data_IF_375716653769
#
_entry.id   IF_375716653769
#
_cell.length_a   1.000
_cell.length_b   1.000
_cell.length_c   1.000
_cell.angle_alpha   90.00
_cell.angle_beta   90.00
_cell.angle_gamma   90.00
#
_symmetry.space_group_name_H-M   'P 1'
#
loop_
_entity.id
_entity.type
_entity.pdbx_description
1 polymer ?
#
# COMPACT_ATOMS: atom_id res chain seq x y z
N UNK A 1 13.91 14.98 21.29
CA UNK A 1 12.61 15.90 21.93
C UNK A 1 11.66 14.96 22.12
N UNK A 2 11.16 14.98 23.32
CA UNK A 2 10.37 13.95 24.38
C UNK A 2 9.55 15.09 25.09
N UNK A 3 7.86 15.01 23.79
CA UNK A 3 6.64 15.26 24.14
C UNK A 3 6.05 14.89 23.32
N UNK A 4 4.83 13.98 23.79
CA UNK A 4 3.36 14.02 22.90
C UNK A 4 2.53 13.08 23.70
N UNK A 5 1.49 13.31 24.51
CA UNK A 5 0.80 11.96 25.13
C UNK A 5 -0.24 11.38 23.76
N UNK A 6 -0.19 10.27 24.44
CA UNK A 6 -1.14 9.80 23.07
C UNK A 6 -2.19 10.55 22.77
N UNK A 7 -2.28 10.48 21.06
CA UNK A 7 -3.29 11.90 20.30
C UNK A 7 -4.53 11.30 21.00
N UNK A 8 -5.63 12.20 21.23
CA UNK A 8 -6.97 12.37 21.53
C UNK A 8 -7.62 11.39 21.21
N UNK A 9 -7.41 11.07 19.43
CA UNK A 9 -8.13 10.73 19.25
C UNK A 9 -8.04 8.70 19.47
N UNK A 10 -6.56 8.68 19.87
CA UNK A 10 -5.48 7.03 20.27
C UNK A 10 -6.25 6.84 21.93
N UNK A 11 -6.14 7.99 22.42
CA UNK A 11 -6.76 7.76 23.73
C UNK A 11 -8.18 7.39 24.00
N UNK A 12 -9.12 8.11 23.10
CA UNK A 12 -10.50 7.97 23.19
C UNK A 12 -10.85 6.35 22.52
N UNK A 13 -9.81 5.86 21.55
CA UNK A 13 -10.47 4.48 21.33
C UNK A 13 -9.66 3.64 21.94
N UNK A 14 -8.86 3.87 22.77
CA UNK A 14 -8.60 2.79 23.93
C UNK A 14 -9.33 2.93 25.30
N UNK A 15 -10.07 3.98 25.35
CA UNK A 15 -10.78 4.26 26.53
C UNK A 15 -11.87 3.58 26.23
N UNK A 16 -12.19 3.94 24.72
CA UNK A 16 -13.98 3.42 24.44
C UNK A 16 -13.75 1.47 24.43
N UNK A 17 -12.56 1.11 23.76
CA UNK A 17 -12.31 -0.26 23.96
C UNK A 17 -12.49 -0.99 25.33
N UNK A 18 -11.81 0.14 26.61
CA UNK A 18 -11.90 -0.94 27.91
C UNK A 18 -13.52 -0.84 28.13
N UNK A 19 -14.10 -0.33 27.57
CA UNK A 19 -15.92 -0.44 27.75
C UNK A 19 -16.10 -1.70 27.14
N UNK A 20 -16.44 -1.12 26.07
CA UNK A 20 -16.75 -2.02 24.57
C UNK A 20 -16.04 -3.56 24.64
N UNK A 21 -15.01 -3.72 25.02
CA UNK A 21 -14.51 -5.13 25.10
C UNK A 21 -15.57 -6.12 25.60
N UNK A 22 -16.16 -5.83 27.32
CA UNK A 22 -17.12 -6.46 27.94
C UNK A 22 -18.69 -6.02 27.42
N UNK A 23 -18.45 -6.04 26.24
CA UNK A 23 -20.12 -6.38 25.61
C UNK A 23 -20.22 -7.25 24.72
N UNK A 24 -21.70 -8.00 24.97
CA UNK A 24 -21.83 -8.86 24.60
C UNK A 24 -21.62 -8.94 22.76
N UNK A 25 -21.13 -10.25 22.34
CA UNK A 25 -21.03 -10.51 21.18
C UNK A 25 -22.03 -10.64 20.39
N UNK A 26 -22.47 -9.96 19.06
CA UNK A 26 -23.67 -9.87 18.18
C UNK A 26 -24.34 -11.33 17.93
N UNK A 27 -25.17 -12.11 18.45
CA UNK A 27 -25.53 -13.64 18.06
C UNK A 27 -25.30 -13.48 16.62
N UNK A 28 -26.12 -12.64 15.95
CA UNK A 28 -25.71 -13.22 14.21
C UNK A 28 -24.71 -13.58 14.00
N UNK A 29 -23.22 -12.97 14.75
CA UNK A 29 -21.52 -13.58 14.90
C UNK A 29 -21.63 -15.49 15.10
N UNK A 30 -22.38 -15.96 15.67
CA UNK A 30 -22.68 -17.15 16.34
C UNK A 30 -22.49 -18.58 14.73
N UNK A 31 -23.11 -17.65 13.50
CA UNK A 31 -23.28 -18.20 12.28
C UNK A 31 -22.00 -17.97 11.49
N UNK A 32 -20.79 -17.44 12.34
CA UNK A 32 -19.30 -17.20 11.64
C UNK A 32 -18.35 -18.31 12.53
N UNK A 33 -17.79 -19.83 11.40
CA UNK A 33 -17.41 -20.31 12.58
C UNK A 33 -15.80 -19.91 13.03
N UNK A 34 -15.40 -18.60 13.03
CA UNK A 34 -14.31 -18.30 13.75
C UNK A 34 -14.72 -17.21 14.94
N UNK A 35 -16.11 -16.89 14.88
CA UNK A 35 -16.30 -15.83 15.87
C UNK A 35 -17.60 -16.83 16.68
N UNK A 36 -17.83 -17.46 16.45
CA UNK A 36 -19.04 -18.59 17.22
C UNK A 36 -17.78 -18.86 18.68
N UNK A 37 -18.90 -19.04 19.93
CA UNK A 37 -18.59 -19.49 20.87
C UNK A 37 -17.69 -17.90 21.60
N UNK A 38 -17.53 -17.42 20.95
CA UNK A 38 -16.67 -15.95 21.88
C UNK A 38 -18.22 -15.20 22.20
N UNK A 39 -18.47 -14.90 23.63
CA UNK A 39 -19.13 -14.49 24.44
C UNK A 39 -19.04 -12.78 24.14
N UNK A 40 -18.35 -12.08 24.71
CA UNK A 40 -17.68 -10.46 24.31
C UNK A 40 -16.94 -10.39 23.17
N UNK A 41 -17.00 -8.70 22.98
CA UNK A 41 -15.95 -8.26 21.88
C UNK A 41 -14.54 -8.62 22.25
N UNK A 42 -14.49 -8.45 23.81
CA UNK A 42 -12.87 -8.94 23.64
C UNK A 42 -12.47 -10.57 23.61
N UNK A 43 -13.57 -11.61 23.55
CA UNK A 43 -13.14 -12.67 23.74
C UNK A 43 -12.63 -12.87 22.18
N UNK A 44 -13.91 -12.24 21.04
CA UNK A 44 -13.61 -12.13 19.72
C UNK A 44 -12.13 -11.81 19.44
N UNK A 45 -11.59 -10.69 19.84
CA UNK A 45 -10.69 -9.85 19.47
C UNK A 45 -9.43 -10.60 20.09
N UNK A 46 -9.46 -11.40 21.16
CA UNK A 46 -8.34 -12.29 21.28
C UNK A 46 -7.79 -13.66 21.27
N UNK A 47 -9.26 -13.75 19.87
CA UNK A 47 -8.69 -14.73 18.37
C UNK A 47 -7.73 -14.55 17.44
N UNK A 48 -7.69 -12.74 17.32
CA UNK A 48 -7.57 -12.16 16.10
C UNK A 48 -5.68 -12.77 16.18
N UNK A 49 -5.08 -12.95 16.90
CA UNK A 49 -3.69 -13.20 16.93
C UNK A 49 -3.89 -14.68 16.88
N UNK A 50 -4.51 -15.04 16.95
CA UNK A 50 -4.31 -16.54 16.66
C UNK A 50 -4.70 -17.06 15.18
N UNK A 51 -5.84 -16.68 14.60
CA UNK A 51 -6.63 -16.63 13.23
C UNK A 51 -6.44 -15.26 12.84
N UNK A 52 -6.17 -14.94 12.78
CA UNK A 52 -6.08 -13.73 11.85
C UNK A 52 -6.94 -13.09 10.61
N UNK A 53 -6.66 -14.31 9.92
CA UNK A 53 -7.60 -14.00 8.45
C UNK A 53 -9.08 -14.63 8.85
N UNK A 54 -9.08 -15.61 9.38
CA UNK A 54 -10.55 -16.28 9.71
C UNK A 54 -11.70 -15.28 10.44
N UNK A 55 -10.80 -14.71 11.47
CA UNK A 55 -11.35 -13.61 12.14
C UNK A 55 -11.63 -12.68 11.97
N UNK A 56 -10.85 -12.48 11.09
CA UNK A 56 -10.97 -10.60 9.96
C UNK A 56 -11.68 -10.72 8.93
N UNK A 57 -11.62 -11.48 8.16
CA UNK A 57 -12.66 -12.06 7.30
C UNK A 57 -14.26 -12.20 7.86
N UNK A 58 -14.63 -12.91 8.61
CA UNK A 58 -15.68 -13.26 9.53
C UNK A 58 -16.59 -11.75 9.93
N UNK A 59 -15.73 -11.01 10.60
CA UNK A 59 -15.88 -9.50 11.24
C UNK A 59 -16.15 -8.44 9.60
N UNK A 60 -15.07 -8.34 9.14
CA UNK A 60 -15.53 -7.24 7.54
C UNK A 60 -16.39 -8.25 6.76
N UNK A 61 -17.15 -9.43 6.68
CA UNK A 61 -18.31 -9.69 6.22
C UNK A 61 -19.48 -9.06 7.01
N UNK A 62 -19.70 -9.83 8.44
CA UNK A 62 -20.80 -8.65 9.00
C UNK A 62 -20.74 -7.22 8.93
N UNK A 63 -19.49 -6.22 8.59
CA UNK A 63 -19.48 -5.12 8.50
C UNK A 63 -20.21 -4.94 7.07
N UNK A 64 -19.59 -5.71 6.12
CA UNK A 64 -20.08 -5.45 4.66
C UNK A 64 -22.04 -5.47 4.47
N UNK A 65 -22.12 -6.16 5.65
CA UNK A 65 -23.73 -6.44 5.72
C UNK A 65 -24.40 -5.20 7.10
N UNK A 66 -23.48 -4.58 7.35
CA UNK A 66 -24.21 -3.50 7.80
C UNK A 66 -23.72 -3.02 9.72
N UNK A 67 -23.37 -4.53 10.01
CA UNK A 67 -22.58 -4.58 11.56
C UNK A 67 -21.68 -3.55 11.99
N UNK A 68 -21.83 -2.45 12.32
CA UNK A 68 -20.25 -1.29 12.05
C UNK A 68 -20.32 -2.12 13.72
N UNK A 69 -20.27 -2.62 15.00
CA UNK A 69 -19.61 -3.23 15.60
C UNK A 69 -18.37 -4.10 15.27
N UNK A 70 -18.77 -5.01 14.10
CA UNK A 70 -17.30 -5.89 13.83
C UNK A 70 -16.52 -4.85 13.24
N UNK A 71 -16.85 -4.06 12.81
CA UNK A 71 -15.70 -2.99 11.59
C UNK A 71 -14.79 -2.30 13.02
N UNK A 72 -15.76 -1.86 14.31
CA UNK A 72 -14.77 -1.61 15.26
C UNK A 72 -13.78 -2.54 15.85
N UNK A 73 -14.59 -3.84 16.05
CA UNK A 73 -13.03 -4.37 16.36
C UNK A 73 -11.96 -4.77 15.22
N UNK A 74 -12.68 -4.73 13.97
CA UNK A 74 -11.29 -4.85 13.36
C UNK A 74 -10.49 -3.40 13.20
N UNK A 75 -10.91 -2.17 13.53
CA UNK A 75 -10.29 -1.04 13.58
C UNK A 75 -9.12 -1.04 14.85
N UNK A 76 -9.67 -1.66 15.64
CA UNK A 76 -8.88 -1.65 17.21
C UNK A 76 -8.00 -2.72 17.31
N UNK A 77 -8.21 -3.87 16.14
CA UNK A 77 -6.91 -5.02 15.93
C UNK A 77 -5.76 -4.32 15.38
N UNK A 78 -5.88 -3.24 14.29
CA UNK A 78 -4.74 -2.53 13.84
C UNK A 78 -4.34 -1.54 14.33
N UNK A 79 -5.18 -0.75 15.63
CA UNK A 79 -4.26 0.41 16.34
C UNK A 79 -2.71 0.16 16.64
N UNK A 80 -2.53 -0.79 17.10
CA UNK A 80 -0.33 -0.78 16.79
C UNK A 80 -0.05 -0.38 15.57
N UNK A 81 -0.53 -0.61 14.47
CA UNK A 81 -0.16 -0.89 12.97
C UNK A 81 -0.30 0.47 12.55
N UNK A 82 -1.23 1.46 12.97
CA UNK A 82 -1.90 2.81 12.72
C UNK A 82 -0.76 3.72 13.54
N UNK A 83 0.04 3.38 14.80
CA UNK A 83 0.35 3.91 15.70
C UNK A 83 1.61 3.99 14.99
N UNK A 84 2.70 2.64 15.18
CA UNK A 84 3.51 2.21 13.89
C UNK A 84 3.33 3.19 12.65
N UNK A 85 2.92 3.43 12.02
CA UNK A 85 2.65 4.11 10.85
C UNK A 85 2.63 6.00 10.96
N UNK A 86 1.88 6.24 11.34
CA UNK A 86 1.50 7.70 12.86
C UNK A 86 2.94 8.02 12.52
N UNK A 87 3.93 7.01 13.81
CA UNK A 87 5.47 7.77 13.89
C UNK A 87 6.40 7.56 13.32
N UNK A 88 6.30 7.17 12.13
CA UNK A 88 7.11 7.17 10.98
C UNK A 88 6.98 8.06 9.36
N UNK A 89 5.94 8.78 9.96
CA UNK A 89 5.39 9.66 8.98
C UNK A 89 5.03 11.01 9.27
N UNK A 90 6.32 12.13 9.32
CA UNK A 90 6.04 13.40 9.88
C UNK A 90 5.39 14.33 8.78
N UNK A 91 4.42 13.62 7.95
CA UNK A 91 3.45 14.55 7.15
C UNK A 91 1.85 14.20 7.46
N UNK A 92 1.54 12.93 8.62
CA UNK A 92 0.50 12.50 8.61
C UNK A 92 0.32 11.98 10.13
N UNK A 93 -0.68 12.34 10.39
CA UNK A 93 -1.12 12.33 11.81
C UNK A 93 -1.86 10.69 11.88
N UNK A 94 -2.08 10.57 12.93
CA UNK A 94 -3.09 8.98 13.35
C UNK A 94 -4.29 9.39 13.02
N UNK A 95 -4.50 10.82 13.01
CA UNK A 95 -6.63 10.29 12.60
C UNK A 95 -6.37 10.55 11.19
N UNK A 96 -5.57 10.91 10.57
CA UNK A 96 -5.26 10.53 8.89
C UNK A 96 -5.31 9.02 8.61
N UNK A 97 -4.62 8.57 9.00
CA UNK A 97 -4.70 6.69 9.00
C UNK A 97 -6.03 6.15 9.64
N UNK A 98 -6.45 6.76 10.72
CA UNK A 98 -7.34 6.18 11.42
C UNK A 98 -8.45 6.42 9.92
N UNK A 99 -8.74 7.51 9.73
CA UNK A 99 -9.97 7.92 8.52
C UNK A 99 -9.59 6.71 7.34
N UNK A 100 -8.75 6.69 7.00
CA UNK A 100 -8.29 5.88 5.95
C UNK A 100 -8.36 4.36 6.11
N UNK A 101 -8.46 4.04 7.54
CA UNK A 101 -8.71 2.39 7.85
C UNK A 101 -10.06 2.41 7.50
N UNK A 102 -10.79 3.34 8.29
CA UNK A 102 -11.97 3.18 8.02
C UNK A 102 -13.15 2.74 6.97
N UNK A 103 -12.59 3.87 6.51
CA UNK A 103 -12.75 3.36 4.43
C UNK A 103 -12.61 2.31 4.32
N UNK A 104 -10.78 1.92 4.00
CA UNK A 104 -10.79 0.59 4.00
C UNK A 104 -11.57 -0.71 4.74
N UNK A 105 -11.87 -0.85 5.83
CA UNK A 105 -12.69 -1.75 6.38
C UNK A 105 -13.89 -1.58 6.25
N UNK A 106 -14.46 -0.44 5.59
CA UNK A 106 -15.81 -0.30 5.14
C UNK A 106 -16.08 -1.11 3.24
N UNK A 107 -14.93 -0.94 2.47
CA UNK A 107 -15.31 -1.20 1.41
C UNK A 107 -14.07 -2.70 1.24
N UNK A 108 -13.81 -3.41 2.11
CA UNK A 108 -12.77 -4.35 2.28
C UNK A 108 -13.51 -5.66 1.32
N UNK A 109 -13.00 -5.89 -0.38
CA UNK A 109 -13.16 -7.33 -0.66
C UNK A 109 -12.91 -9.01 -0.16
N UNK A 110 -13.52 -8.88 1.02
CA UNK A 110 -13.37 -10.44 1.73
C UNK A 110 -13.51 -11.51 0.77
N UNK A 111 -13.79 -11.64 -0.50
CA UNK A 111 -14.05 -12.92 -1.42
C UNK A 111 -13.05 -12.71 -2.46
N UNK A 112 -12.49 -11.61 -2.60
CA UNK A 112 -11.16 -11.59 -3.53
C UNK A 112 -9.75 -11.44 -3.04
N UNK A 113 -9.56 -11.20 -1.65
CA UNK A 113 -8.55 -10.98 -0.40
C UNK A 113 -9.03 -11.58 0.57
N UNK A 114 -9.29 -12.66 0.87
CA UNK A 114 -9.43 -13.41 2.12
C UNK A 114 -8.64 -14.04 2.82
N UNK A 115 -7.11 -13.79 2.30
CA UNK A 115 -5.44 -13.96 3.22
C UNK A 115 -5.00 -12.48 3.24
N UNK A 116 -3.70 -12.80 4.00
CA UNK A 116 -3.18 -11.88 5.05
C UNK A 116 -4.05 -9.75 4.93
N UNK A 117 -5.38 -10.53 5.55
CA UNK A 117 -6.10 -9.07 5.48
C UNK A 117 -5.57 -8.17 6.43
N UNK A 118 -5.01 -8.57 7.60
CA UNK A 118 -4.41 -7.51 8.45
C UNK A 118 -3.55 -6.78 7.56
N UNK A 119 -2.14 -6.93 6.68
CA UNK A 119 -1.46 -6.95 5.96
C UNK A 119 -1.90 -6.30 5.01
N UNK A 120 -2.81 -6.20 4.14
CA UNK A 120 -3.59 -6.00 3.36
C UNK A 120 -4.22 -4.26 3.21
N UNK A 121 -5.07 -4.53 4.53
CA UNK A 121 -5.60 -3.62 5.04
C UNK A 121 -4.29 -2.17 5.86
N UNK A 122 -3.82 -2.49 6.28
CA UNK A 122 -2.26 -1.81 6.77
C UNK A 122 -1.88 -1.06 5.54
N UNK A 123 -1.89 -1.95 4.74
CA UNK A 123 -0.93 -1.41 3.12
C UNK A 123 -1.73 -0.97 2.24
N UNK A 124 -3.24 -0.59 2.36
CA UNK A 124 -4.07 -0.04 1.64
C UNK A 124 -4.48 1.41 1.90
N UNK A 125 -4.28 1.22 3.43
CA UNK A 125 -4.36 2.54 4.34
C UNK A 125 -2.91 3.62 4.07
N UNK A 126 -2.13 2.80 3.96
CA UNK A 126 -0.62 3.67 3.99
C UNK A 126 -0.43 4.30 2.39
N UNK A 127 -1.54 3.43 1.51
CA UNK A 127 -1.17 3.74 0.30
C UNK A 127 -2.31 5.15 -0.09
N UNK A 128 -3.33 5.32 0.60
CA UNK A 128 -4.32 5.73 0.42
C UNK A 128 -4.07 7.01 1.42
N UNK A 129 -3.40 6.78 2.21
CA UNK A 129 -2.68 8.33 3.19
C UNK A 129 -1.68 8.82 2.33
N UNK A 130 -1.16 8.49 2.10
CA UNK A 130 0.45 8.77 0.87
C UNK A 130 -0.37 9.50 -0.66
N UNK A 131 -1.69 8.49 -1.11
CA UNK A 131 -2.16 9.34 -2.55
C UNK A 131 -2.69 10.46 -1.99
N UNK A 132 -3.17 10.74 -0.82
CA UNK A 132 -4.09 12.18 -0.36
C UNK A 132 -2.71 13.49 -0.44
N UNK A 133 -1.77 13.27 -0.34
CA UNK A 133 -1.11 13.98 -0.51
C UNK A 133 -1.00 15.00 -1.62
N UNK A 134 -0.97 16.74 -1.55
CA UNK A 134 -0.36 17.22 -2.48
C UNK A 134 0.62 16.37 -3.22
N UNK A 135 0.29 16.09 -4.41
CA UNK A 135 1.97 16.06 -5.18
C UNK A 135 2.76 17.26 -4.68
N UNK A 136 3.55 17.03 -4.12
CA UNK A 136 4.63 18.63 -3.94
C UNK A 136 5.15 18.63 -5.80
N UNK A 137 4.42 19.46 -6.09
CA UNK A 137 4.93 20.29 -7.83
C UNK A 137 6.47 20.51 -7.54
N UNK A 138 7.38 19.74 -8.14
CA UNK A 138 8.40 20.29 -7.58
C UNK A 138 8.86 21.78 -7.43
N UNK A 139 9.01 22.20 -6.89
CA UNK A 139 9.15 23.35 -6.80
C UNK A 139 11.17 23.24 -7.66
N UNK A 140 10.22 23.40 -9.27
CA UNK A 140 11.50 23.43 -10.58
C UNK A 140 12.11 24.86 -9.99
N UNK A 141 13.00 24.58 -9.01
CA UNK A 141 14.31 25.34 -9.48
C UNK A 141 14.60 24.96 -11.34
N UNK A 142 14.38 26.25 -11.77
CA UNK A 142 14.80 26.25 -12.86
C UNK A 142 16.21 25.41 -13.62
N UNK A 143 16.28 24.58 -13.52
CA UNK A 143 17.12 24.01 -14.34
C UNK A 143 16.76 23.60 -15.23
N UNK A 144 17.59 24.40 -16.42
CA UNK A 144 17.78 24.16 -17.48
C UNK A 144 17.27 22.39 -18.16
N UNK A 145 15.65 22.30 -18.55
CA UNK A 145 15.44 21.03 -18.87
C UNK A 145 16.43 20.97 -20.09
N UNK A 146 17.17 19.63 -20.13
CA UNK A 146 17.82 19.10 -21.44
C UNK A 146 16.61 18.96 -22.34
N UNK A 147 16.57 19.09 -23.56
CA UNK A 147 15.27 19.27 -24.54
C UNK A 147 14.61 17.83 -24.31
N UNK A 148 13.24 17.74 -24.02
CA UNK A 148 12.68 16.82 -23.98
C UNK A 148 12.42 15.81 -25.16
N UNK A 149 13.20 16.43 -26.14
CA UNK A 149 13.80 15.31 -27.72
C UNK A 149 14.82 14.69 -27.52
N UNK A 150 15.63 14.75 -26.18
CA UNK A 150 16.08 13.36 -25.99
C UNK A 150 15.26 12.26 -26.21
N UNK A 151 15.40 11.70 -27.25
CA UNK A 151 14.30 10.59 -27.41
C UNK A 151 14.95 9.32 -26.43
N UNK A 152 13.30 8.87 -26.19
CA UNK A 152 13.55 7.93 -24.81
C UNK A 152 14.42 6.83 -25.75
N UNK A 153 14.42 6.51 -26.46
CA UNK A 153 15.48 5.14 -27.38
C UNK A 153 16.98 5.98 -27.54
N UNK A 154 17.21 6.72 -27.52
CA UNK A 154 18.37 7.26 -27.75
C UNK A 154 19.46 7.48 -26.22
N UNK A 155 18.54 7.87 -24.84
CA UNK A 155 18.01 7.38 -23.67
C UNK A 155 18.44 6.02 -23.40
N UNK A 156 17.76 4.77 -24.06
CA UNK A 156 18.01 3.02 -23.73
C UNK A 156 19.11 2.86 -24.66
N UNK A 157 19.64 3.17 -25.53
CA UNK A 157 20.69 3.12 -26.52
C UNK A 157 21.89 3.52 -25.89
N UNK A 158 21.90 4.78 -25.01
CA UNK A 158 23.35 5.26 -24.15
C UNK A 158 23.34 4.21 -22.98
N UNK A 159 22.08 4.03 -22.73
CA UNK A 159 22.29 2.81 -20.99
C UNK A 159 22.86 1.76 -21.42
N UNK A 160 22.76 1.15 -22.96
CA UNK A 160 23.14 0.04 -23.75
C UNK A 160 24.87 0.34 -23.69
N UNK A 161 25.12 1.34 -24.45
CA UNK A 161 26.61 2.21 -24.45
C UNK A 161 26.91 1.83 -23.14
N UNK A 162 26.60 2.47 -22.19
CA UNK A 162 27.31 2.42 -20.90
C UNK A 162 27.66 1.18 -19.64
N UNK A 163 26.35 0.15 -20.63
CA UNK A 163 27.02 -1.24 -19.72
C UNK A 163 26.02 -1.21 -18.59
N UNK A 164 24.98 -0.64 -18.45
CA UNK A 164 24.19 -0.18 -17.48
C UNK A 164 22.77 -1.06 -17.44
N UNK A 165 22.39 -1.04 -18.32
CA UNK A 165 21.49 -1.94 -19.35
C UNK A 165 21.83 -2.79 -20.36
N UNK A 166 21.52 -4.49 -20.05
CA UNK A 166 21.91 -5.49 -20.71
C UNK A 166 20.56 -5.56 -22.63
N UNK A 167 20.78 -5.50 -23.64
CA UNK A 167 20.34 -5.15 -24.46
C UNK A 167 18.85 -6.16 -24.27
N UNK A 168 18.44 -6.95 -23.71
CA UNK A 168 17.36 -7.29 -23.29
C UNK A 168 16.31 -6.66 -22.57
N UNK A 169 16.69 -5.94 -21.24
CA UNK A 169 16.64 -4.75 -20.69
C UNK A 169 16.08 -3.49 -21.55
N UNK A 170 16.69 -3.30 -22.51
CA UNK A 170 16.72 -2.20 -23.36
C UNK A 170 15.05 -2.58 -24.44
N UNK A 171 15.24 -3.64 -24.86
CA UNK A 171 14.20 -3.96 -25.58
C UNK A 171 12.71 -3.79 -24.90
N UNK A 172 12.84 -4.69 -23.16
CA UNK A 172 11.79 -4.71 -22.53
C UNK A 172 11.42 -3.27 -21.98
N UNK A 173 12.11 -2.55 -22.25
CA UNK A 173 12.05 -0.78 -21.50
C UNK A 173 11.11 0.28 -22.87
N UNK A 174 11.97 -0.17 -24.07
CA UNK A 174 11.18 0.42 -25.61
C UNK A 174 9.69 -0.20 -25.45
N UNK A 175 9.93 -1.46 -25.27
CA UNK A 175 8.49 -2.04 -25.52
C UNK A 175 7.02 -1.54 -24.78
N UNK A 176 7.66 -0.98 -23.70
CA UNK A 176 6.93 -0.61 -22.16
C UNK A 176 6.64 1.09 -22.38
N UNK A 177 7.83 1.54 -22.29
CA UNK A 177 7.77 2.89 -22.36
C UNK A 177 7.47 4.03 -24.07
N UNK A 178 8.35 3.26 -24.63
CA UNK A 178 8.14 3.85 -26.07
C UNK A 178 6.72 3.62 -27.00
N UNK A 179 7.14 2.38 -27.01
CA UNK A 179 5.96 1.67 -27.96
C UNK A 179 4.63 1.41 -26.98
N UNK A 180 4.55 2.18 -25.82
CA UNK A 180 3.43 2.05 -24.64
C UNK A 180 2.71 0.87 -24.48
N UNK A 181 3.24 -0.42 -24.63
CA UNK A 181 2.49 -1.57 -24.79
C UNK A 181 2.50 -1.85 -22.96
N UNK A 182 1.05 -2.42 -22.21
CA UNK A 182 0.96 -3.25 -21.08
C UNK A 182 2.56 -4.12 -20.98
N UNK A 183 2.29 -4.58 -19.92
CA UNK A 183 3.55 -5.47 -19.40
C UNK A 183 2.95 -6.61 -19.74
N UNK A 184 1.99 -7.34 -20.10
CA UNK A 184 1.18 -8.32 -20.77
C UNK A 184 1.32 -8.69 -22.06
N UNK A 185 1.54 -7.54 -22.82
CA UNK A 185 1.57 -7.43 -24.00
C UNK A 185 2.76 -7.60 -24.76
N UNK A 186 3.85 -6.76 -23.96
CA UNK A 186 5.73 -7.06 -23.92
C UNK A 186 5.82 -7.87 -23.51
N UNK A 187 5.54 -8.93 -22.50
CA UNK A 187 6.06 -10.54 -22.28
C UNK A 187 5.47 -11.40 -22.84
N UNK A 188 4.08 -11.45 -23.78
CA UNK A 188 3.86 -12.72 -25.11
C UNK A 188 5.08 -11.84 -26.48
N UNK A 189 5.37 -10.60 -26.77
CA UNK A 189 6.24 -9.99 -27.42
C UNK A 189 7.72 -10.80 -27.49
N UNK A 190 7.98 -10.73 -26.41
CA UNK A 190 9.33 -10.63 -25.60
C UNK A 190 9.55 -12.46 -25.11
N UNK A 191 8.69 -13.34 -25.16
CA UNK A 191 8.62 -14.65 -24.65
C UNK A 191 8.90 -14.53 -22.87
N UNK A 192 8.32 -13.94 -22.23
CA UNK A 192 8.28 -13.58 -20.82
C UNK A 192 7.11 -13.69 -20.27
N UNK A 193 6.97 -13.85 -18.88
CA UNK A 193 5.65 -13.25 -18.00
C UNK A 193 5.67 -11.89 -18.01
N UNK A 194 4.89 -11.17 -17.81
CA UNK A 194 4.45 -10.14 -17.59
C UNK A 194 5.19 -9.56 -15.74
N UNK A 195 5.19 -10.61 -14.72
CA UNK A 195 5.65 -10.06 -13.54
C UNK A 195 7.41 -10.23 -13.98
N UNK A 196 8.18 -11.14 -15.08
CA UNK A 196 9.44 -10.95 -15.23
C UNK A 196 9.61 -9.47 -16.18
N UNK A 197 9.03 -8.48 -16.96
CA UNK A 197 8.97 -7.55 -17.38
C UNK A 197 8.78 -6.45 -16.33
N UNK A 198 7.82 -6.17 -15.49
CA UNK A 198 8.02 -5.49 -14.33
C UNK A 198 8.64 -5.71 -13.41
N UNK A 199 9.64 -6.63 -13.20
CA UNK A 199 10.97 -6.56 -12.19
C UNK A 199 12.20 -5.69 -13.99
N UNK A 200 12.37 -6.53 -14.59
CA UNK A 200 13.07 -5.73 -15.72
C UNK A 200 12.79 -4.10 -15.65
N UNK A 201 11.67 -3.49 -15.85
CA UNK A 201 11.52 -2.24 -16.00
C UNK A 201 12.27 -1.37 -15.22
N UNK A 202 11.46 -2.09 -13.65
CA UNK A 202 11.63 -1.47 -12.41
C UNK A 202 13.54 -1.28 -12.21
N UNK A 203 14.41 -2.15 -12.65
CA UNK A 203 15.59 -2.58 -12.38
C UNK A 203 16.44 -1.25 -13.36
N UNK A 204 16.04 -1.98 -14.54
CA UNK A 204 16.59 -0.97 -15.49
C UNK A 204 16.64 0.60 -15.54
N UNK A 205 15.15 0.88 -15.26
CA UNK A 205 15.13 2.23 -15.33
C UNK A 205 15.68 2.77 -13.59
N UNK A 206 15.88 2.06 -12.65
CA UNK A 206 16.59 2.21 -11.48
C UNK A 206 18.18 2.64 -12.01
N UNK A 207 18.73 1.91 -13.01
CA UNK A 207 20.26 1.84 -13.06
C UNK A 207 20.17 3.11 -14.32
N UNK A 208 19.42 2.79 -14.74
CA UNK A 208 19.30 4.52 -15.56
C UNK A 208 19.56 5.82 -14.81
N UNK A 209 18.64 6.26 -13.59
CA UNK A 209 18.61 6.81 -13.09
C UNK A 209 19.86 6.99 -12.26
N UNK A 210 20.49 5.90 -11.72
CA UNK A 210 21.67 5.73 -10.84
C UNK A 210 23.20 6.57 -11.75
N UNK A 211 22.87 6.27 -12.86
CA UNK A 211 23.90 7.16 -13.74
C UNK A 211 23.01 8.23 -14.68
N UNK A 212 22.05 9.40 -14.00
CA UNK A 212 21.22 9.91 -14.77
C UNK A 212 22.04 11.43 -15.53
N UNK A 213 24.10 11.77 -14.20
CA UNK A 213 24.40 13.09 -15.01
C UNK A 213 25.11 12.62 -15.84
N UNK A 214 25.86 11.61 -15.84
CA UNK A 214 26.85 10.84 -17.40
C UNK A 214 26.03 10.36 -18.74
N UNK A 215 24.49 10.29 -18.47
CA UNK A 215 23.86 9.96 -19.65
C UNK A 215 23.59 11.11 -20.28
N UNK A 216 23.49 12.59 -19.11
CA UNK A 216 23.01 13.77 -19.56
C UNK A 216 24.56 14.45 -20.85
N UNK A 217 25.67 14.44 -19.97
CA UNK A 217 26.62 14.67 -20.09
C UNK A 217 26.77 13.68 -21.82
N UNK A 218 26.69 12.86 -22.17
CA UNK A 218 26.92 11.96 -23.28
C UNK A 218 25.71 12.06 -24.23
N UNK A 219 24.69 12.82 -23.95
CA UNK A 219 23.78 13.50 -24.45
C UNK A 219 23.91 14.42 -24.91
N UNK A 220 24.53 15.54 -24.12
CA UNK A 220 24.78 16.49 -24.62
C UNK A 220 25.80 17.38 -25.49
N UNK A 221 26.86 16.17 -25.91
CA UNK A 221 28.10 16.47 -26.72
C UNK A 221 27.66 15.48 -28.37
#
# INVERSE_FOLDING_TARGET
MTRIGLPRTLAALNDEWLDLQFDPAPGAWAATPALAGARTLGEVFARVPHEPDKVLVGLLAHQASGDRTAGRVVVQSLVPKLVLMAVRDPEATFDDYLAALWVRVATYPVARRPRRVAANLALDTLKAVKASRPRAEPALLAVPIPDPLADATTVLDAGVRLGVIDGLTRRTLEAVYVDGRTSRAAGSLLGMSADTVRWRCSKGVRALREVAPELTDLLAG
#
